data_IF_664699998496
#
_entry.id   IF_664699998496
#
_cell.length_a   1.000
_cell.length_b   1.000
_cell.length_c   1.000
_cell.angle_alpha   90.00
_cell.angle_beta   90.00
_cell.angle_gamma   90.00
#
_symmetry.space_group_name_H-M   'P 1'
#
loop_
_entity.id
_entity.type
_entity.pdbx_description
1 polymer ?
#
# COMPACT_ATOMS: atom_id res chain seq x y z
N UNK A 1 -9.58 -9.28 13.41
CA UNK A 1 -9.19 -10.10 12.83
C UNK A 1 -8.43 -9.88 10.85
N UNK A 2 -9.36 -9.06 10.30
CA UNK A 2 -8.55 -8.70 8.98
C UNK A 2 -7.44 -7.82 9.05
N UNK A 3 -6.85 -7.44 9.77
CA UNK A 3 -5.47 -6.15 9.58
C UNK A 3 -4.95 -7.47 10.10
N UNK A 4 -4.75 -8.46 11.14
CA UNK A 4 -3.77 -9.29 11.27
C UNK A 4 -3.34 -10.32 9.99
N UNK A 5 -4.10 -10.94 9.52
CA UNK A 5 -4.39 -11.83 8.41
C UNK A 5 -3.72 -10.81 6.99
N UNK A 6 -4.02 -9.57 7.09
CA UNK A 6 -3.24 -8.80 5.96
C UNK A 6 -1.73 -8.22 6.47
N UNK A 7 -1.51 -8.86 7.31
CA UNK A 7 -0.10 -8.62 7.75
C UNK A 7 0.19 -7.18 8.62
N UNK A 8 -0.97 -6.32 8.97
CA UNK A 8 -0.99 -4.90 9.73
C UNK A 8 -0.67 -4.14 8.11
N UNK A 9 -0.52 -4.43 7.27
CA UNK A 9 -0.67 -3.79 6.05
C UNK A 9 -1.56 -3.10 5.33
N UNK A 10 -1.66 -1.49 6.03
CA UNK A 10 -2.58 -0.23 6.30
C UNK A 10 -1.81 0.89 5.57
N UNK A 11 -3.10 1.89 5.37
CA UNK A 11 -2.50 3.22 4.76
C UNK A 11 -3.73 3.92 4.53
N UNK A 12 -3.77 4.88 5.17
CA UNK A 12 -5.04 6.01 4.82
C UNK A 12 -4.60 7.27 3.76
N UNK A 13 -6.28 7.87 3.20
CA UNK A 13 -5.66 8.35 2.36
C UNK A 13 -6.65 9.27 2.22
N UNK A 14 -6.53 10.59 2.46
CA UNK A 14 -7.02 11.75 2.37
C UNK A 14 -7.62 12.01 0.93
N UNK A 15 -8.53 11.50 0.43
CA UNK A 15 -9.32 11.43 -1.20
C UNK A 15 -9.44 13.16 -1.77
N UNK A 16 -9.87 13.81 -0.30
CA UNK A 16 -10.37 15.18 -0.89
C UNK A 16 -9.34 16.46 -0.61
N UNK A 17 -7.96 16.07 0.01
CA UNK A 17 -6.65 16.66 -0.13
C UNK A 17 -6.86 17.64 -1.30
N UNK A 18 -6.48 18.68 -1.57
CA UNK A 18 -5.97 19.39 -2.65
C UNK A 18 -4.26 20.05 -2.89
N UNK A 19 -3.71 19.84 -2.07
CA UNK A 19 -2.00 19.65 -1.58
C UNK A 19 -1.43 18.26 -2.26
N UNK A 20 -0.94 18.52 -3.11
CA UNK A 20 -0.24 17.79 -4.28
C UNK A 20 0.94 17.14 -3.78
N UNK A 21 1.63 17.67 -2.40
CA UNK A 21 2.81 17.23 -1.57
C UNK A 21 2.00 15.98 -1.03
N UNK A 22 0.97 16.12 -0.16
CA UNK A 22 0.30 15.14 0.73
C UNK A 22 -0.40 14.01 -0.04
N UNK A 23 -0.43 14.55 -1.79
CA UNK A 23 -1.13 13.51 -2.13
C UNK A 23 0.37 12.41 -3.01
N UNK A 24 1.20 13.45 -3.32
CA UNK A 24 2.40 12.41 -3.60
C UNK A 24 3.10 11.51 -2.32
N UNK A 25 2.88 11.59 -1.31
CA UNK A 25 3.28 10.92 -0.45
C UNK A 25 2.44 9.77 -0.32
N UNK A 26 0.88 10.27 -0.28
CA UNK A 26 0.08 9.20 -0.08
C UNK A 26 0.38 8.19 -0.90
N UNK A 27 0.43 8.44 -2.14
CA UNK A 27 0.76 7.37 -3.28
C UNK A 27 2.20 7.03 -3.20
N UNK A 28 3.17 7.35 -2.57
CA UNK A 28 4.68 6.82 -2.19
C UNK A 28 4.32 6.25 -1.31
N UNK A 29 3.91 6.03 -0.06
CA UNK A 29 3.74 4.97 0.97
C UNK A 29 2.77 3.82 0.31
N UNK A 30 1.63 3.68 -0.46
CA UNK A 30 0.96 2.96 -1.27
C UNK A 30 1.45 2.01 -2.30
N UNK A 31 3.11 2.46 -2.62
CA UNK A 31 3.99 1.94 -3.51
C UNK A 31 4.89 0.99 -2.87
N UNK A 32 5.29 1.72 -1.61
CA UNK A 32 6.39 1.14 -0.60
C UNK A 32 5.16 -0.54 -0.23
N UNK A 33 4.15 -0.25 0.21
CA UNK A 33 3.40 -1.50 0.80
C UNK A 33 3.40 -2.23 -0.73
N UNK A 34 2.94 -1.87 -1.28
CA UNK A 34 3.18 -2.78 -2.86
C UNK A 34 4.22 -3.64 -3.03
N UNK A 35 5.27 -2.81 -2.86
CA UNK A 35 7.26 -3.33 -3.30
C UNK A 35 7.36 -4.64 -2.13
N UNK A 36 6.62 -4.11 -1.10
CA UNK A 36 7.14 -5.44 0.50
C UNK A 36 5.90 -6.44 -0.02
N UNK A 37 4.83 -6.39 -0.54
CA UNK A 37 4.17 -7.71 -1.26
C UNK A 37 4.69 -8.06 -2.19
N UNK A 38 5.29 -7.71 -3.44
CA UNK A 38 5.90 -8.28 -4.50
C UNK A 38 7.22 -8.74 -4.29
N UNK A 39 8.10 -8.36 -3.10
CA UNK A 39 9.31 -9.25 -2.74
C UNK A 39 8.92 -10.24 -2.07
N UNK A 40 7.74 -9.98 -0.79
CA UNK A 40 7.11 -11.53 -0.13
C UNK A 40 6.79 -12.51 -1.04
N UNK A 41 6.20 -12.33 -1.99
CA UNK A 41 5.93 -13.18 -3.15
C UNK A 41 6.86 -13.43 -4.29
N UNK A 42 8.59 -12.99 -3.75
CA UNK A 42 9.26 -13.69 -4.98
C UNK A 42 9.03 -12.93 -6.58
N UNK A 43 8.18 -11.89 -6.55
CA UNK A 43 8.18 -11.06 -7.42
C UNK A 43 6.54 -11.78 -8.28
N UNK A 44 6.03 -12.88 -7.77
CA UNK A 44 4.85 -13.21 -8.39
C UNK A 44 3.86 -12.49 -8.23
N UNK A 45 2.74 -12.62 -8.83
CA UNK A 45 1.35 -12.10 -8.89
C UNK A 45 0.50 -13.18 -8.40
N UNK A 46 -0.45 -12.70 -7.93
CA UNK A 46 -1.79 -13.63 -7.38
C UNK A 46 -1.98 -14.35 -9.15
N UNK A 47 -2.60 -16.06 -8.60
CA UNK A 47 -2.93 -16.59 -9.64
C UNK A 47 -3.79 -17.17 -8.83
N UNK A 48 -5.06 -17.68 -9.42
CA UNK A 48 -6.30 -18.19 -9.35
C UNK A 48 -6.09 -20.09 -9.02
#
# INVERSE_FOLDING_TARGET
ETLRMCGNRRILFDNKTKDEAKKSDQLKQLLVLVDAVVEKNGGKGYTK
#
